data_IF_652498316326
#
_entry.id   IF_652498316326
#
_cell.length_a   1.000
_cell.length_b   1.000
_cell.length_c   1.000
_cell.angle_alpha   90.00
_cell.angle_beta   90.00
_cell.angle_gamma   90.00
#
_symmetry.space_group_name_H-M   'P 1'
#
loop_
_entity.id
_entity.type
_entity.pdbx_description
1 polymer ?
#
# COMPACT_ATOMS: atom_id res chain seq x y z
N UNK A 1 -14.92 -7.26 -7.17
CA UNK A 1 -14.27 -6.97 -5.74
C UNK A 1 -15.00 -7.22 -4.70
N UNK A 2 -14.08 -8.79 -4.02
CA UNK A 2 -14.23 -9.44 -2.53
C UNK A 2 -13.62 -8.76 -1.39
N UNK A 3 -13.98 -8.24 -0.62
CA UNK A 3 -13.17 -8.23 0.21
C UNK A 3 -12.83 -9.13 1.59
N UNK A 4 -11.96 -9.63 1.54
CA UNK A 4 -11.41 -10.84 2.36
C UNK A 4 -10.14 -12.23 1.57
N UNK A 5 -9.98 -11.62 0.23
CA UNK A 5 -8.68 -12.38 -0.37
C UNK A 5 -7.82 -11.53 0.34
N UNK A 6 -6.68 -12.46 0.97
CA UNK A 6 -5.74 -11.98 1.19
C UNK A 6 -4.13 -12.30 -0.08
N UNK A 7 -4.70 -12.25 -0.98
CA UNK A 7 -4.15 -12.36 -1.85
C UNK A 7 -3.38 -11.15 -2.75
N UNK A 8 -3.02 -10.52 -3.36
CA UNK A 8 -2.85 -9.57 -4.18
C UNK A 8 -1.43 -9.88 -5.17
N UNK A 9 -1.82 -9.24 -6.81
CA UNK A 9 -0.85 -9.35 -7.72
C UNK A 9 -0.46 -8.02 -8.19
N UNK A 10 0.59 -7.66 -7.69
CA UNK A 10 1.77 -6.43 -7.96
C UNK A 10 2.90 -6.91 -8.99
N UNK A 11 2.77 -5.98 -10.21
CA UNK A 11 3.64 -6.31 -11.41
C UNK A 11 3.47 -7.79 -11.99
N UNK A 12 2.53 -8.77 -11.71
CA UNK A 12 2.70 -10.14 -12.04
C UNK A 12 3.02 -10.89 -10.96
N UNK A 13 3.60 -10.54 -10.12
CA UNK A 13 4.17 -11.12 -8.83
C UNK A 13 2.74 -11.31 -7.59
N UNK A 14 2.68 -12.64 -7.19
CA UNK A 14 1.08 -12.34 -6.39
C UNK A 14 2.15 -13.02 -4.70
N UNK A 15 1.26 -12.21 -3.95
CA UNK A 15 2.17 -12.30 -2.13
C UNK A 15 0.48 -12.60 -1.93
N UNK A 16 0.74 -13.54 -0.54
CA UNK A 16 -0.19 -13.21 0.14
C UNK A 16 0.08 -12.53 1.70
N UNK A 17 -1.13 -11.61 2.07
CA UNK A 17 -0.94 -10.83 2.97
C UNK A 17 -1.29 -11.68 4.28
N UNK A 18 -0.73 -11.02 5.44
CA UNK A 18 -1.44 -11.59 7.09
C UNK A 18 -2.87 -11.12 7.08
N UNK A 19 -2.75 -9.09 6.55
CA UNK A 19 -3.83 -8.32 6.90
C UNK A 19 -4.79 -8.49 5.54
N UNK A 20 -6.14 -8.43 4.79
CA UNK A 20 -6.70 -8.51 3.91
C UNK A 20 -6.66 -6.89 3.65
N UNK A 21 -6.87 -6.16 2.82
CA UNK A 21 -7.41 -4.85 2.09
C UNK A 21 -8.87 -4.46 2.79
N UNK A 22 -8.98 -3.18 3.17
CA UNK A 22 -10.24 -2.54 3.68
C UNK A 22 -10.97 -1.06 2.94
N UNK A 23 -12.11 -1.08 2.74
CA UNK A 23 -12.30 0.19 2.28
C UNK A 23 -12.88 0.80 3.50
N UNK A 24 -12.22 2.00 3.52
CA UNK A 24 -13.01 3.42 4.29
C UNK A 24 -13.38 4.07 3.26
N UNK A 25 -14.47 4.77 3.88
CA UNK A 25 -14.72 6.25 3.19
C UNK A 25 -14.63 5.84 1.84
N UNK A 26 -15.14 5.25 1.19
CA UNK A 26 -14.65 5.04 -0.43
C UNK A 26 -13.45 4.87 -1.16
N UNK A 27 -12.51 4.69 -0.09
CA UNK A 27 -10.85 4.46 0.01
C UNK A 27 -10.41 2.90 0.05
N UNK A 28 -9.73 2.23 -1.16
CA UNK A 28 -9.11 1.17 -0.49
C UNK A 28 -8.16 1.36 0.12
N UNK A 29 -7.67 0.68 1.41
CA UNK A 29 -6.35 0.66 1.75
C UNK A 29 -5.63 -0.47 2.32
N UNK A 30 -4.79 -0.20 2.19
CA UNK A 30 -3.46 -1.60 2.31
C UNK A 30 -2.51 -1.52 2.88
N UNK A 31 -1.68 -2.59 3.45
CA UNK A 31 -0.68 -2.64 4.10
C UNK A 31 0.25 -2.24 3.85
N UNK A 32 1.10 -0.96 3.62
CA UNK A 32 1.84 -0.40 2.44
C UNK A 32 3.50 -1.09 2.48
N UNK A 33 3.46 -1.94 3.57
CA UNK A 33 4.78 -3.41 3.04
C UNK A 33 4.56 -4.08 2.10
N UNK A 34 3.73 -4.47 1.77
CA UNK A 34 3.23 -5.74 1.20
C UNK A 34 3.28 -4.93 -0.84
N UNK A 35 2.73 -3.80 -0.77
CA UNK A 35 3.47 -2.91 -2.11
C UNK A 35 4.64 -2.90 -2.26
N UNK A 36 5.06 -2.40 -1.00
CA UNK A 36 7.19 -2.51 -1.37
C UNK A 36 7.65 -3.50 -1.60
N UNK A 37 7.35 -5.27 -0.77
CA UNK A 37 8.16 -6.58 -1.22
C UNK A 37 7.86 -6.36 -2.61
N UNK A 38 6.58 -6.41 -3.01
CA UNK A 38 6.21 -6.74 -4.62
C UNK A 38 6.91 -6.07 -5.48
N UNK A 39 7.80 -5.28 -4.91
CA UNK A 39 8.64 -4.60 -6.33
C UNK A 39 10.00 -4.83 -5.40
N UNK A 40 10.40 -5.26 -4.93
CA UNK A 40 12.02 -5.52 -3.89
C UNK A 40 11.96 -4.19 -3.21
N UNK A 41 11.39 -3.48 -2.48
CA UNK A 41 11.89 -2.28 -1.69
C UNK A 41 12.03 -2.88 -0.51
N UNK A 42 12.65 -2.00 0.37
CA UNK A 42 12.96 -1.97 1.59
C UNK A 42 11.66 -0.78 2.12
N UNK A 43 11.55 -1.78 3.51
CA UNK A 43 10.55 -0.83 4.75
C UNK A 43 11.09 -0.97 6.00
N UNK A 44 11.04 0.73 6.11
CA UNK A 44 11.55 1.12 7.67
C UNK A 44 10.36 2.14 8.02
N UNK A 45 10.09 1.21 9.67
CA UNK A 45 9.24 2.19 10.69
C UNK A 45 10.04 3.25 11.32
N UNK A 46 9.91 4.65 11.12
CA UNK A 46 10.34 5.51 12.35
C UNK A 46 9.57 5.58 13.32
N UNK A 47 9.24 5.08 15.07
CA UNK A 47 8.31 5.18 15.91
C UNK A 47 8.52 6.60 16.40
N UNK A 48 9.61 7.34 16.34
CA UNK A 48 10.05 8.60 16.93
C UNK A 48 8.83 9.48 15.98
N UNK A 49 9.52 9.53 14.69
CA UNK A 49 8.70 10.50 13.72
C UNK A 49 7.24 10.10 13.39
N UNK A 50 7.31 8.40 13.43
CA UNK A 50 5.58 8.09 13.11
C UNK A 50 5.77 8.36 11.17
N UNK A 51 7.10 8.13 11.33
CA UNK A 51 7.01 7.59 9.68
C UNK A 51 7.48 6.18 9.17
N UNK A 52 6.89 5.77 8.12
CA UNK A 52 7.29 4.66 7.54
C UNK A 52 7.95 5.06 6.38
N UNK A 53 9.04 4.43 6.10
CA UNK A 53 9.87 4.78 4.80
C UNK A 53 10.17 3.41 3.80
N UNK A 54 9.96 4.11 2.72
CA UNK A 54 10.02 3.00 1.64
C UNK A 54 11.19 3.38 0.91
N UNK A 55 12.07 2.57 1.05
CA UNK A 55 13.34 2.80 -0.52
C UNK A 55 13.19 1.58 -1.97
N UNK A 56 12.63 2.63 -2.89
CA UNK A 56 12.49 1.42 -3.96
C UNK A 56 13.38 1.75 -4.97
N UNK A 57 14.86 0.81 -5.04
CA UNK A 57 16.04 1.51 -5.41
C UNK A 57 15.91 2.92 -6.06
N UNK A 58 16.30 4.35 -6.56
CA UNK A 58 16.27 5.31 -5.97
C UNK A 58 15.86 6.30 -5.63
N UNK A 59 14.24 5.75 -5.69
CA UNK A 59 12.82 6.65 -4.82
C UNK A 59 12.99 6.71 -3.75
N UNK A 60 12.55 7.43 -2.87
CA UNK A 60 12.31 7.30 -1.56
C UNK A 60 11.20 7.81 -1.05
N UNK A 61 10.42 6.90 -0.83
CA UNK A 61 8.83 7.78 0.26
C UNK A 61 8.83 7.25 1.50
N UNK A 62 8.23 8.35 2.13
CA UNK A 62 7.82 8.72 3.24
C UNK A 62 6.46 8.98 3.73
N UNK A 63 5.61 8.21 3.98
CA UNK A 63 4.25 8.41 5.12
C UNK A 63 4.14 8.71 6.23
N UNK A 64 3.71 9.83 7.08
CA UNK A 64 3.66 9.63 8.32
C UNK A 64 2.00 9.42 8.59
N UNK A 65 2.05 8.78 9.61
CA UNK A 65 0.94 8.04 10.32
C UNK A 65 0.35 9.81 10.98
N UNK A 66 -0.96 9.64 10.46
CA UNK A 66 -1.84 10.86 10.87
C UNK A 66 -1.99 12.22 10.08
N UNK A 67 -1.36 11.64 8.72
CA UNK A 67 -1.24 12.49 7.25
C UNK A 67 -1.55 12.23 6.38
N UNK A 68 -2.95 12.94 5.73
CA UNK A 68 -2.90 12.79 4.06
C UNK A 68 -1.73 13.08 3.23
N UNK A 69 -0.01 13.44 3.36
CA UNK A 69 0.86 13.94 2.80
C UNK A 69 1.72 12.19 2.78
N UNK A 70 2.17 12.38 1.67
CA UNK A 70 3.48 11.91 1.61
C UNK A 70 4.76 12.77 0.58
N UNK A 71 6.08 11.92 0.96
CA UNK A 71 6.86 12.52 0.43
C UNK A 71 7.52 11.73 -0.77
N UNK A 72 7.84 11.89 -1.54
CA UNK A 72 8.84 11.24 -2.56
C UNK A 72 9.61 11.96 -3.49
N UNK A 73 11.19 11.26 -3.05
CA UNK A 73 12.27 12.37 -3.48
C UNK A 73 12.49 13.52 -2.87
N UNK A 74 11.74 13.82 -1.84
CA UNK A 74 12.01 15.63 -0.98
C UNK A 74 10.83 15.60 -1.43
N UNK A 75 9.82 15.52 -1.91
CA UNK A 75 8.44 16.57 -3.01
C UNK A 75 7.31 16.08 -1.89
N UNK A 76 6.81 16.79 -1.20
CA UNK A 76 5.50 16.42 -0.82
C UNK A 76 4.55 16.36 -1.87
N UNK A 77 3.62 15.13 -1.12
CA UNK A 77 2.42 14.42 -2.58
C UNK A 77 1.41 14.73 -1.42
N UNK A 78 -0.38 14.89 -1.98
CA UNK A 78 -1.40 14.31 -1.43
C UNK A 78 -1.48 13.27 -1.73
N UNK A 79 -2.26 12.25 -0.37
CA UNK A 79 -2.37 10.70 -0.85
C UNK A 79 -3.99 10.58 -1.08
N UNK A 80 -4.55 11.32 -0.61
CA UNK A 80 -6.07 11.51 -1.04
C UNK A 80 -6.62 11.41 0.59
N UNK A 81 -6.20 10.81 1.05
CA UNK A 81 -6.68 10.18 2.71
C UNK A 81 -5.18 9.81 3.66
N UNK A 82 -6.02 9.98 5.27
CA UNK A 82 -5.13 9.92 6.30
C UNK A 82 -4.56 8.32 6.30
N UNK A 83 -2.97 8.40 6.59
CA UNK A 83 -2.18 7.02 6.53
C UNK A 83 -2.54 6.70 8.23
N UNK A 84 -3.07 5.30 8.39
CA UNK A 84 -2.77 5.39 10.06
C UNK A 84 -2.58 3.82 10.33
N UNK A 85 -2.23 3.35 11.47
CA UNK A 85 -1.95 2.20 11.74
C UNK A 85 -3.08 1.09 12.29
N UNK A 86 -2.79 -0.05 11.75
CA UNK A 86 -4.25 -0.88 11.85
C UNK A 86 -2.89 -2.56 12.25
N UNK A 87 -3.75 -3.13 13.42
CA UNK A 87 -2.89 -4.57 13.13
C UNK A 87 -1.41 -4.49 13.06
N UNK A 88 -1.14 -3.51 13.71
CA UNK A 88 0.25 -3.43 13.75
C UNK A 88 1.04 -2.82 12.09
N UNK A 89 0.27 -2.73 11.09
CA UNK A 89 0.52 -2.05 9.84
C UNK A 89 0.56 -0.68 9.14
N UNK A 90 1.02 -0.13 8.71
CA UNK A 90 1.15 1.22 8.30
C UNK A 90 -0.29 0.96 7.11
N UNK A 91 -1.00 1.36 7.15
CA UNK A 91 -2.34 1.45 6.10
C UNK A 91 -2.33 2.84 5.16
N UNK A 92 -2.33 2.76 3.75
CA UNK A 92 -2.45 3.68 2.88
C UNK A 92 -3.40 3.23 1.78
N UNK A 93 -4.15 4.63 1.15
CA UNK A 93 -5.16 4.85 0.03
C UNK A 93 -4.24 4.05 -1.12
N UNK A 94 -4.57 3.15 -1.59
CA UNK A 94 -4.26 2.20 -2.73
C UNK A 94 -4.02 3.18 -3.57
N UNK A 95 -5.29 3.67 -4.60
CA UNK A 95 -5.51 4.69 -5.81
C UNK A 95 -4.15 5.45 -5.93
N UNK A 96 -3.55 6.22 -5.06
CA UNK A 96 -2.44 7.52 -4.64
C UNK A 96 -0.96 6.33 -5.24
N UNK A 97 -0.99 4.99 -4.53
CA UNK A 97 0.26 4.48 -4.84
C UNK A 97 -0.05 3.68 -6.28
N UNK A 98 -0.59 3.24 -6.89
CA UNK A 98 -0.59 2.96 -8.18
C UNK A 98 -0.14 3.98 -9.17
N UNK A 99 -1.16 5.26 -8.81
CA UNK A 99 -0.76 6.36 -9.90
C UNK A 99 -0.02 7.11 -9.69
N UNK A 100 1.23 7.40 -8.24
CA UNK A 100 2.53 7.80 -8.22
C UNK A 100 3.77 6.72 -8.94
N UNK A 101 3.29 5.61 -8.70
CA UNK A 101 4.20 4.68 -9.19
C UNK A 101 4.46 4.07 -10.48
N UNK A 102 3.11 4.11 -10.73
CA UNK A 102 2.71 3.64 -12.61
C UNK A 102 2.40 2.21 -12.57
N UNK A 103 2.44 1.40 -11.44
CA UNK A 103 2.38 0.29 -11.45
C UNK A 103 0.94 -0.22 -11.52
N UNK A 104 0.87 -1.29 -12.49
CA UNK A 104 -0.47 -2.58 -12.37
C UNK A 104 -1.18 -3.20 -11.45
N UNK A 105 -1.41 -3.00 -10.54
CA UNK A 105 -2.11 -3.47 -9.41
C UNK A 105 -3.51 -4.51 -9.61
N UNK A 106 -3.26 -5.88 -10.07
CA UNK A 106 -4.47 -6.98 -10.65
C UNK A 106 -4.83 -7.14 -9.69
N UNK A 107 -5.87 -7.30 -9.54
CA UNK A 107 -6.44 -8.57 -8.00
C UNK A 107 -6.57 -9.95 -8.72
N UNK A 108 -6.44 -11.05 -7.57
CA UNK A 108 -6.53 -11.83 -8.73
C UNK A 108 -7.75 -12.76 -9.11
N UNK A 109 -8.61 -12.89 -10.10
CA UNK A 109 -9.64 -13.65 -10.33
C UNK A 109 -9.59 -15.05 -9.87
N UNK A 110 -10.72 -14.87 -8.78
CA UNK A 110 -11.14 -15.97 -8.91
C UNK A 110 -12.09 -16.77 -10.23
N UNK A 111 -11.97 -17.65 -10.11
CA UNK A 111 -12.58 -18.33 -11.33
C UNK A 111 -13.70 -18.73 -10.24
N UNK A 112 -15.09 -18.01 -10.27
CA UNK A 112 -16.30 -18.90 -9.59
C UNK A 112 -16.74 -19.27 -10.66
N UNK A 113 -16.51 -20.74 -11.22
CA UNK A 113 -16.93 -21.69 -12.02
C UNK A 113 -18.64 -21.91 -10.55
N UNK A 114 -19.42 -21.40 -10.69
CA UNK A 114 -20.75 -21.64 -10.17
C UNK A 114 -21.30 -23.01 -11.56
N UNK A 115 -20.96 -24.55 -10.83
CA UNK A 115 -22.41 -25.41 -11.46
C UNK A 115 -23.43 -25.04 -10.65
#
# INVERSE_FOLDING_TARGET
MQLGSKTITVNGNKMMMDVAPMIKNGSTFIPVRYLAEGIGAEVKYDNATKTTWIMAGDDKLAFWIGKDTMQLNGMNKKVGATVFIKNGRTEVPLRFITELLGWNVAWGKIKQRLL
#
